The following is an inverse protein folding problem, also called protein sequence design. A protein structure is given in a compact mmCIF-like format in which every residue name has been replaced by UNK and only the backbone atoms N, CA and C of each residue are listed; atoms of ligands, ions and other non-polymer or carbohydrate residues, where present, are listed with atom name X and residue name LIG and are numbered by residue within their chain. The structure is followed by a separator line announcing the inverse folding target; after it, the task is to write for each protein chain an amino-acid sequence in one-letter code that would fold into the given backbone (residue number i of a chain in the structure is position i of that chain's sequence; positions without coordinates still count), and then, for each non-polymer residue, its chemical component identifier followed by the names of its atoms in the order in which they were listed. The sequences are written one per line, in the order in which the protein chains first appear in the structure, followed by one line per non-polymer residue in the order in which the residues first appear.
data_IF_363907543026
#
_entry.id   IF_363907543026
#
_cell.length_a   1.000
_cell.length_b   1.000
_cell.length_c   1.000
_cell.angle_alpha   90.00
_cell.angle_beta   90.00
_cell.angle_gamma   90.00
#
_symmetry.space_group_name_H-M   'P 1'
#
loop_
_entity.id
_entity.type
_entity.pdbx_description
1 polymer ?
#
# COMPACT_ATOMS: atom_id res chain seq x y z
N UNK A 1 -45.50 -49.88 -22.61
CA UNK A 1 -44.06 -49.40 -22.46
C UNK A 1 -43.71 -48.76 -23.63
N UNK A 2 -42.69 -47.42 -23.67
CA UNK A 2 -42.73 -46.74 -24.64
C UNK A 2 -43.44 -45.44 -25.04
N UNK A 3 -43.42 -44.37 -24.15
CA UNK A 3 -43.44 -42.80 -24.39
C UNK A 3 -42.72 -42.18 -24.81
N UNK A 4 -42.73 -41.57 -25.83
CA UNK A 4 -42.02 -40.45 -27.17
C UNK A 4 -42.34 -39.39 -27.39
N UNK A 5 -42.22 -38.14 -26.16
CA UNK A 5 -41.18 -37.45 -26.71
C UNK A 5 -42.24 -36.34 -27.55
N UNK A 6 -43.03 -35.36 -26.90
CA UNK A 6 -43.40 -34.15 -27.20
C UNK A 6 -42.82 -32.94 -26.60
N UNK A 7 -41.82 -32.38 -27.23
CA UNK A 7 -41.08 -31.48 -26.83
C UNK A 7 -41.75 -29.91 -26.53
N UNK A 8 -41.68 -29.01 -25.78
CA UNK A 8 -42.54 -27.68 -25.23
C UNK A 8 -41.17 -26.91 -26.00
N UNK A 9 -41.42 -26.05 -26.66
CA UNK A 9 -40.56 -25.17 -26.86
C UNK A 9 -40.49 -24.16 -26.15
N UNK A 10 -39.03 -24.24 -25.21
CA UNK A 10 -39.18 -23.26 -24.37
C UNK A 10 -38.74 -21.67 -24.91
N UNK A 11 -39.22 -20.78 -24.61
CA UNK A 11 -39.21 -19.79 -25.08
C UNK A 11 -37.69 -19.22 -24.33
N UNK A 12 -36.92 -18.19 -25.00
CA UNK A 12 -35.96 -17.43 -24.87
C UNK A 12 -36.19 -16.57 -23.65
N UNK A 13 -35.54 -16.23 -22.46
CA UNK A 13 -36.05 -15.32 -21.66
C UNK A 13 -34.77 -13.79 -21.62
N UNK A 14 -35.59 -13.11 -22.48
CA UNK A 14 -35.69 -11.53 -22.39
C UNK A 14 -34.24 -11.28 -21.39
N UNK A 15 -33.23 -10.91 -21.43
CA UNK A 15 -32.21 -10.85 -20.59
C UNK A 15 -32.40 -8.90 -20.48
N UNK A 16 -33.70 -8.63 -19.30
CA UNK A 16 -33.56 -7.00 -19.01
C UNK A 16 -32.28 -7.10 -17.83
N UNK A 17 -31.38 -6.45 -18.21
CA UNK A 17 -30.87 -4.87 -16.75
C UNK A 17 -30.92 -5.45 -15.50
N UNK A 18 -29.44 -5.51 -15.29
CA UNK A 18 -29.24 -5.21 -13.80
C UNK A 18 -27.75 -5.19 -13.34
N UNK A 19 -26.43 -4.89 -14.17
CA UNK A 19 -25.12 -5.05 -13.94
C UNK A 19 -24.97 -3.32 -14.60
N UNK A 20 -24.70 -2.54 -13.66
CA UNK A 20 -24.06 -1.32 -13.94
C UNK A 20 -22.55 -1.97 -14.72
N UNK A 21 -22.25 -1.78 -15.44
CA UNK A 21 -20.61 -1.88 -16.02
C UNK A 21 -19.52 -0.99 -14.75
N UNK A 22 -19.10 -1.00 -14.43
CA UNK A 22 -18.39 -0.20 -13.53
C UNK A 22 -17.49 1.13 -14.24
N UNK A 23 -18.38 1.76 -14.56
CA UNK A 23 -17.67 2.71 -15.37
C UNK A 23 -17.48 3.88 -13.91
N UNK A 24 -15.83 3.45 -13.40
CA UNK A 24 -14.86 4.37 -12.88
C UNK A 24 -13.40 4.19 -13.10
N UNK A 25 -12.79 4.95 -14.17
CA UNK A 25 -12.21 6.17 -14.26
C UNK A 25 -11.83 6.64 -15.16
N UNK A 26 -12.26 7.47 -16.23
CA UNK A 26 -10.99 8.44 -17.06
C UNK A 26 -10.54 9.44 -15.76
N UNK A 27 -8.98 9.20 -15.60
CA UNK A 27 -8.17 9.41 -15.00
C UNK A 27 -6.44 8.90 -15.87
N UNK A 28 -5.92 9.54 -17.13
CA UNK A 28 -4.86 9.74 -16.74
C UNK A 28 -4.04 10.31 -15.95
N UNK A 29 -3.62 9.78 -14.87
CA UNK A 29 -3.24 10.73 -13.93
C UNK A 29 -1.73 9.88 -14.10
N UNK A 30 -1.10 10.37 -15.26
CA UNK A 30 -0.09 10.36 -15.70
C UNK A 30 1.00 11.86 -14.61
N UNK A 31 1.25 11.26 -13.82
CA UNK A 31 3.02 12.09 -13.59
C UNK A 31 2.68 13.25 -13.05
N UNK A 32 3.01 13.56 -12.00
CA UNK A 32 3.46 15.06 -10.99
C UNK A 32 2.14 15.81 -10.38
N UNK A 33 1.69 15.86 -9.54
CA UNK A 33 2.57 17.22 -8.72
C UNK A 33 2.58 17.31 -7.22
N UNK A 34 2.38 15.92 -6.84
CA UNK A 34 2.82 15.95 -5.67
C UNK A 34 3.65 14.84 -5.20
N UNK A 35 4.94 14.99 -5.22
CA UNK A 35 6.24 13.85 -5.20
C UNK A 35 6.44 13.68 -3.72
N UNK A 36 5.15 13.44 -3.43
CA UNK A 36 5.35 12.78 -1.59
C UNK A 36 6.07 11.42 -1.81
N UNK A 37 7.35 11.11 -1.00
CA UNK A 37 7.70 9.99 -1.02
C UNK A 37 8.29 9.48 0.43
N UNK A 38 8.68 7.99 0.76
CA UNK A 38 8.45 7.61 2.15
C UNK A 38 9.76 7.99 2.44
N UNK A 39 10.07 8.42 3.48
CA UNK A 39 11.44 8.57 4.04
C UNK A 39 11.46 7.91 5.48
N UNK A 40 12.73 7.03 5.36
CA UNK A 40 12.74 6.18 7.00
C UNK A 40 13.84 7.21 7.46
N UNK A 41 13.91 7.47 8.65
CA UNK A 41 15.10 8.25 9.30
C UNK A 41 15.16 7.41 10.88
N UNK A 42 16.69 7.09 11.34
CA UNK A 42 17.43 6.67 11.99
C UNK A 42 17.93 7.43 13.26
N UNK A 43 17.75 6.99 15.03
CA UNK A 43 18.13 7.71 15.91
C UNK A 43 18.53 7.03 16.83
N UNK A 44 19.31 7.33 17.84
CA UNK A 44 19.74 6.52 18.73
C UNK A 44 18.80 6.49 19.91
N UNK A 45 18.73 5.07 20.40
CA UNK A 45 17.55 4.78 21.57
C UNK A 45 18.19 5.81 22.53
N UNK A 46 19.23 6.12 23.04
CA UNK A 46 19.38 6.47 24.13
C UNK A 46 20.05 8.01 24.04
N UNK A 47 19.24 8.58 25.18
CA UNK A 47 18.93 10.18 25.25
C UNK A 47 20.90 10.98 25.62
N UNK A 48 21.85 10.27 25.26
CA UNK A 48 23.25 10.11 25.46
C UNK A 48 24.21 11.52 24.79
N UNK A 49 23.29 11.17 23.32
CA UNK A 49 23.50 11.86 22.05
C UNK A 49 22.29 12.41 21.46
N UNK A 50 21.71 13.89 21.61
CA UNK A 50 20.62 14.26 21.31
C UNK A 50 19.87 13.66 20.10
N UNK A 51 18.65 14.58 19.40
CA UNK A 51 18.00 13.68 18.59
C UNK A 51 18.66 14.05 17.01
N UNK A 52 20.16 13.46 16.84
CA UNK A 52 20.77 13.83 15.11
C UNK A 52 20.52 12.46 14.96
N UNK A 53 20.18 12.71 13.28
CA UNK A 53 19.66 11.82 12.90
C UNK A 53 21.25 10.65 12.48
N UNK A 54 20.98 9.51 12.24
CA UNK A 54 22.12 8.73 12.60
C UNK A 54 21.88 7.90 10.86
N UNK A 55 20.75 7.80 10.63
CA UNK A 55 20.44 7.04 9.60
C UNK A 55 19.01 7.84 8.62
N UNK A 56 19.21 7.63 7.02
CA UNK A 56 18.69 7.95 6.27
C UNK A 56 18.30 6.99 5.26
N UNK A 57 16.99 6.60 4.71
CA UNK A 57 16.93 6.12 3.84
C UNK A 57 15.13 7.01 2.94
N UNK A 58 15.25 6.97 1.53
CA UNK A 58 14.66 7.05 0.48
C UNK A 58 13.70 5.91 0.23
N UNK A 59 12.62 5.84 0.10
CA UNK A 59 12.28 4.75 -0.35
C UNK A 59 11.73 4.47 -1.40
N UNK A 60 12.22 3.92 -2.42
CA UNK A 60 11.84 3.97 -3.96
C UNK A 60 10.14 3.45 -3.87
N UNK A 61 9.76 4.50 -5.09
CA UNK A 61 8.26 4.48 -5.60
C UNK A 61 7.90 2.80 -5.96
N UNK A 62 8.26 1.82 -6.64
CA UNK A 62 8.44 0.76 -6.47
C UNK A 62 7.81 -0.37 -5.48
N UNK A 63 8.48 -0.03 -4.49
CA UNK A 63 8.20 -0.14 -2.45
C UNK A 63 6.77 0.66 -2.02
N UNK A 64 6.83 1.48 -2.12
CA UNK A 64 5.64 2.40 -1.85
C UNK A 64 4.08 1.63 -1.30
N UNK A 65 3.83 0.67 -2.35
CA UNK A 65 2.98 -0.05 -1.89
C UNK A 65 3.43 -1.11 -1.13
N UNK A 66 4.24 -1.93 -0.89
CA UNK A 66 4.72 -2.65 0.39
C UNK A 66 5.08 -1.84 1.63
N UNK A 67 5.17 -1.04 1.50
CA UNK A 67 5.67 -0.41 2.86
C UNK A 67 4.09 0.64 3.23
N UNK A 68 3.32 0.84 2.55
CA UNK A 68 1.50 0.88 2.86
C UNK A 68 1.36 -0.61 2.99
N UNK A 69 1.09 -1.49 3.20
CA UNK A 69 0.96 -2.25 3.49
C UNK A 69 1.69 -3.06 4.86
N UNK A 70 3.07 -2.82 5.01
CA UNK A 70 3.36 -3.15 6.53
C UNK A 70 2.99 -2.35 7.40
N UNK A 71 2.52 -0.90 6.83
CA UNK A 71 2.11 -0.08 8.06
C UNK A 71 0.72 0.19 8.36
N UNK A 72 -0.06 -0.73 7.32
CA UNK A 72 -1.53 -0.71 7.42
C UNK A 72 -2.55 0.22 6.69
N UNK A 73 -1.97 1.36 5.66
CA UNK A 73 -2.46 2.63 5.75
C UNK A 73 -2.95 1.60 4.16
N UNK A 74 -4.00 2.24 3.80
CA UNK A 74 -4.48 2.18 2.48
C UNK A 74 -4.25 3.08 1.36
N UNK A 75 -3.12 4.39 1.91
CA UNK A 75 -3.14 5.23 1.06
C UNK A 75 -2.39 6.27 2.22
N UNK A 76 -1.38 6.76 1.58
CA UNK A 76 -0.65 7.97 1.91
C UNK A 76 -1.46 9.09 2.76
N UNK A 77 -2.75 9.27 2.80
CA UNK A 77 -3.86 10.42 3.69
C UNK A 77 -4.55 9.45 4.71
N UNK A 78 -3.39 8.43 5.24
CA UNK A 78 -3.62 7.65 6.55
C UNK A 78 -2.48 7.84 7.54
N UNK A 79 -1.19 8.37 6.85
CA UNK A 79 -0.24 8.97 7.41
C UNK A 79 -0.56 9.74 8.58
N UNK A 80 -0.17 9.79 9.75
CA UNK A 80 -0.30 10.49 11.17
C UNK A 80 0.67 11.70 10.47
N UNK A 81 0.14 12.95 11.03
CA UNK A 81 0.95 14.27 10.73
C UNK A 81 2.55 13.97 11.40
N UNK A 82 3.54 13.89 11.02
CA UNK A 82 4.50 13.41 10.76
C UNK A 82 5.27 11.96 11.14
N UNK A 83 6.32 11.76 11.55
CA UNK A 83 7.22 10.57 11.81
C UNK A 83 6.47 9.56 12.37
N UNK A 84 6.39 7.99 11.92
CA UNK A 84 5.49 7.16 12.71
C UNK A 84 7.03 6.61 12.87
N UNK A 85 6.79 5.84 14.53
CA UNK A 85 8.28 5.14 14.82
C UNK A 85 7.48 3.75 14.52
N UNK A 86 8.58 2.87 13.84
CA UNK A 86 8.65 1.37 13.37
C UNK A 86 9.11 0.64 14.80
N UNK A 87 8.04 -0.34 14.44
CA UNK A 87 8.37 -1.56 15.68
C UNK A 87 9.37 -2.54 14.68
N UNK A 88 9.96 -3.40 15.76
CA UNK A 88 10.94 -4.43 15.21
C UNK A 88 10.49 -5.40 14.08
N UNK A 89 8.81 -5.66 13.78
CA UNK A 89 8.86 -6.54 13.28
C UNK A 89 8.56 -5.79 11.66
N UNK A 90 8.13 -4.77 12.24
CA UNK A 90 8.01 -3.70 10.72
C UNK A 90 9.04 -3.54 10.04
N UNK A 91 10.31 -2.91 10.61
CA UNK A 91 11.26 -2.75 9.98
C UNK A 91 11.79 -4.55 9.77
N UNK A 92 11.36 -5.40 10.02
CA UNK A 92 12.41 -6.71 9.23
C UNK A 92 11.13 -6.55 8.33
N UNK A 93 9.82 -6.67 7.86
CA UNK A 93 9.18 -6.49 7.17
C UNK A 93 9.59 -5.14 5.59
N UNK A 94 9.85 -4.32 6.06
CA UNK A 94 10.30 -3.09 5.18
C UNK A 94 11.69 -3.76 4.76
N UNK A 95 12.79 -4.01 5.63
CA UNK A 95 14.08 -4.35 4.99
C UNK A 95 13.83 -5.39 3.87
N UNK A 96 12.67 -6.68 3.87
CA UNK A 96 12.59 -7.20 2.86
C UNK A 96 11.99 -6.70 1.80
N UNK A 97 10.71 -5.77 1.73
CA UNK A 97 10.07 -5.04 0.68
C UNK A 97 11.26 -4.00 0.08
N UNK A 98 12.31 -3.42 0.71
CA UNK A 98 13.33 -2.87 0.25
C UNK A 98 15.12 -3.69 -0.43
N UNK A 99 14.62 -4.64 -0.25
CA UNK A 99 15.67 -5.66 -0.04
C UNK A 99 17.11 -4.47 0.14
N UNK A 100 16.94 -4.38 1.77
CA UNK A 100 17.84 -3.75 2.46
C UNK A 100 18.04 -3.93 3.91
N UNK A 101 19.21 -3.85 4.63
CA UNK A 101 19.76 -4.40 5.80
C UNK A 101 18.81 -2.95 6.80
N UNK A 102 17.81 -2.78 7.25
CA UNK A 102 17.76 -1.80 8.07
C UNK A 102 18.42 -1.69 9.64
N UNK A 103 18.59 -0.64 10.43
CA UNK A 103 19.92 -0.60 11.36
C UNK A 103 18.51 -1.04 12.44
N UNK A 104 19.25 -2.48 12.79
CA UNK A 104 17.90 -2.35 14.37
C UNK A 104 18.18 -1.60 15.72
N UNK A 105 19.46 -1.54 15.96
CA UNK A 105 20.00 -0.94 16.84
C UNK A 105 19.58 0.26 17.12
N UNK A 106 18.77 1.30 15.89
CA UNK A 106 18.57 2.43 16.10
C UNK A 106 16.76 2.53 16.22
N UNK A 107 16.34 3.40 16.82
CA UNK A 107 14.64 3.43 16.21
C UNK A 107 14.69 4.26 15.22
N UNK A 108 13.47 3.79 14.49
CA UNK A 108 13.60 3.78 13.06
C UNK A 108 11.85 4.62 13.06
N UNK A 109 11.79 5.61 12.48
CA UNK A 109 10.89 6.09 12.02
C UNK A 109 10.60 6.58 10.56
N UNK A 110 9.28 6.41 10.11
CA UNK A 110 8.50 6.40 8.46
C UNK A 110 7.71 7.43 8.48
N UNK A 111 8.34 8.47 7.37
CA UNK A 111 7.36 9.76 7.15
C UNK A 111 7.12 9.83 5.72
N UNK A 112 6.34 10.81 5.41
CA UNK A 112 6.09 11.55 4.12
C UNK A 112 6.73 13.08 3.79
N UNK A 113 7.60 12.77 2.65
CA UNK A 113 8.24 14.41 2.48
C UNK A 113 8.47 14.81 1.01
N UNK A 114 8.00 15.94 1.06
CA UNK A 114 7.46 16.78 -0.28
C UNK A 114 8.92 17.11 -1.34
#
# INVERSE_FOLDING_TARGET
MARKTETPLVQSPTSVDGHPACNSHDHPKTIQDALHFFWISGFLKDDQAGDFLKYELTVPPESEVAILCVLGWKNLDQSEDGDCLLTAGQVQQIAIALNEQLPTELDLFIGLRE
#
